data_IF_808029675078
#
_entry.id   IF_808029675078
#
_cell.length_a   1.000
_cell.length_b   1.000
_cell.length_c   1.000
_cell.angle_alpha   90.00
_cell.angle_beta   90.00
_cell.angle_gamma   90.00
#
_symmetry.space_group_name_H-M   'P 1'
#
loop_
_entity.id
_entity.type
_entity.pdbx_description
1 polymer ?
#
# COMPACT_ATOMS: atom_id res chain seq x y z
N UNK A 1 -32.91 8.82 -12.53
CA UNK A 1 -32.34 7.45 -12.85
C UNK A 1 -30.77 7.80 -12.70
N UNK A 2 -30.14 7.60 -12.03
CA UNK A 2 -28.77 7.58 -11.26
C UNK A 2 -28.32 6.11 -10.59
N UNK A 3 -27.69 5.32 -11.40
CA UNK A 3 -27.20 3.97 -10.65
C UNK A 3 -26.50 4.22 -9.90
N UNK A 4 -27.09 3.54 -8.79
CA UNK A 4 -26.24 3.59 -7.48
C UNK A 4 -25.30 2.67 -7.63
N UNK A 5 -23.82 3.26 -7.28
CA UNK A 5 -22.79 2.00 -7.11
C UNK A 5 -23.12 1.01 -6.08
N UNK A 6 -23.04 -0.06 -6.10
CA UNK A 6 -23.43 -1.11 -4.72
C UNK A 6 -21.81 -0.54 -4.32
N UNK A 7 -21.68 -1.47 -2.64
CA UNK A 7 -20.71 -1.80 -1.72
C UNK A 7 -20.80 -3.15 -2.41
N UNK A 8 -19.26 -3.65 -1.81
CA UNK A 8 -18.94 -4.85 -1.99
C UNK A 8 -19.77 -5.94 -1.38
N UNK A 9 -19.85 -6.82 -2.01
CA UNK A 9 -20.84 -8.17 -1.68
C UNK A 9 -20.66 -8.52 -0.62
N UNK A 10 -21.39 -8.83 0.50
CA UNK A 10 -21.05 -9.43 1.97
C UNK A 10 -21.09 -11.33 1.48
N UNK A 11 -20.14 -11.84 2.14
CA UNK A 11 -20.12 -13.03 1.69
C UNK A 11 -21.22 -13.97 2.51
N UNK A 12 -21.88 -15.01 1.22
CA UNK A 12 -23.03 -15.57 1.50
C UNK A 12 -22.96 -16.57 2.29
N UNK A 13 -23.10 -17.21 3.59
CA UNK A 13 -22.95 -18.20 4.15
C UNK A 13 -23.36 -19.47 3.58
N UNK A 14 -23.09 -20.66 3.78
CA UNK A 14 -23.81 -22.12 2.75
C UNK A 14 -23.07 -22.97 2.90
N UNK A 15 -23.29 -24.04 3.65
CA UNK A 15 -23.02 -25.24 3.50
C UNK A 15 -21.77 -26.13 3.90
N UNK A 16 -22.43 -26.79 5.44
CA UNK A 16 -21.76 -28.17 5.44
C UNK A 16 -21.74 -29.48 4.94
N UNK A 17 -20.71 -30.29 5.48
CA UNK A 17 -20.51 -31.95 5.30
C UNK A 17 -19.68 -32.25 4.24
N UNK A 18 -19.24 -32.72 4.31
CA UNK A 18 -18.98 -34.10 4.54
C UNK A 18 -17.39 -35.21 5.08
N UNK A 19 -17.58 -35.56 6.16
CA UNK A 19 -16.44 -36.68 6.75
C UNK A 19 -16.10 -37.82 5.43
N UNK A 20 -14.77 -37.83 5.47
CA UNK A 20 -14.10 -39.49 4.78
C UNK A 20 -12.60 -39.52 5.06
N UNK A 21 -12.82 -40.29 6.08
CA UNK A 21 -11.42 -41.45 6.72
C UNK A 21 -10.25 -41.38 5.48
N UNK A 22 -9.35 -41.29 6.39
CA UNK A 22 -7.86 -42.09 6.39
C UNK A 22 -7.97 -43.59 5.82
N UNK A 23 -6.57 -43.91 5.36
CA UNK A 23 -5.86 -44.51 5.80
C UNK A 23 -4.49 -44.62 6.15
N UNK A 24 -3.75 -45.26 7.18
CA UNK A 24 -2.23 -45.30 7.10
C UNK A 24 -1.41 -45.32 6.24
N UNK A 25 -0.04 -45.52 6.15
CA UNK A 25 0.87 -46.46 5.78
C UNK A 25 2.37 -45.58 5.48
N UNK A 26 3.62 -46.19 6.13
CA UNK A 26 4.53 -45.52 6.26
C UNK A 26 5.62 -45.98 5.15
N UNK A 27 6.01 -44.55 4.42
CA UNK A 27 7.38 -45.23 3.76
C UNK A 27 8.87 -44.75 4.29
N UNK A 28 9.68 -44.85 4.57
CA UNK A 28 11.07 -44.91 4.75
C UNK A 28 12.03 -43.62 3.98
N UNK A 29 13.09 -43.09 5.00
CA UNK A 29 13.93 -42.09 4.38
C UNK A 29 14.82 -42.72 3.88
N UNK A 30 15.12 -41.46 2.64
CA UNK A 30 16.38 -41.79 2.00
C UNK A 30 16.68 -40.39 1.93
N UNK A 31 18.00 -39.93 3.13
CA UNK A 31 18.92 -38.94 3.00
C UNK A 31 19.72 -38.96 1.77
N UNK A 32 19.81 -37.53 1.20
CA UNK A 32 20.28 -37.13 -0.20
C UNK A 32 21.34 -35.54 0.67
N UNK A 33 22.42 -35.72 0.49
CA UNK A 33 23.37 -34.92 0.86
C UNK A 33 22.91 -33.02 0.53
N UNK A 34 23.12 -31.88 1.32
CA UNK A 34 22.83 -31.19 1.00
C UNK A 34 24.47 -30.80 -0.04
N UNK A 35 24.48 -30.60 -1.47
CA UNK A 35 25.75 -29.43 -1.74
C UNK A 35 24.87 -28.18 -1.44
N UNK A 36 25.70 -27.26 -1.00
CA UNK A 36 26.20 -25.92 -0.84
C UNK A 36 26.54 -25.47 -2.21
N UNK A 37 25.74 -24.96 -3.04
CA UNK A 37 26.47 -24.01 -4.21
C UNK A 37 26.62 -22.75 -3.46
N UNK A 38 27.68 -22.44 -3.41
CA UNK A 38 28.12 -20.71 -3.66
C UNK A 38 27.98 -20.13 -4.66
N UNK A 39 27.55 -19.16 -5.28
CA UNK A 39 27.96 -18.95 -6.68
C UNK A 39 29.59 -17.75 -6.13
N UNK A 40 30.41 -18.01 -6.90
CA UNK A 40 31.71 -17.38 -7.26
C UNK A 40 31.05 -16.17 -7.90
N UNK A 41 31.42 -15.01 -6.85
CA UNK A 41 31.63 -13.69 -7.72
C UNK A 41 33.18 -13.12 -7.73
N UNK A 42 33.73 -13.60 -8.96
CA UNK A 42 34.94 -12.92 -8.86
C UNK A 42 35.15 -11.68 -9.17
N UNK A 43 35.02 -10.36 -8.30
CA UNK A 43 35.51 -9.46 -8.16
C UNK A 43 36.27 -8.52 -7.11
N UNK A 44 37.22 -9.06 -7.03
CA UNK A 44 38.07 -8.64 -5.55
C UNK A 44 38.97 -7.07 -6.25
N UNK A 45 38.69 -6.14 -6.19
CA UNK A 45 39.36 -5.10 -6.02
C UNK A 45 39.68 -4.82 -4.75
N UNK A 46 41.50 -4.56 -5.50
CA UNK A 46 42.43 -4.42 -4.55
C UNK A 46 41.96 -3.28 -3.43
N UNK A 47 42.00 -3.60 -2.48
CA UNK A 47 42.25 -2.66 -1.11
C UNK A 47 43.64 -1.45 -1.68
N UNK A 48 43.16 -0.21 -1.75
CA UNK A 48 44.10 0.43 -1.98
C UNK A 48 43.89 1.98 -0.85
N UNK A 49 44.83 1.64 0.15
CA UNK A 49 44.98 1.86 1.53
C UNK A 49 45.31 3.91 1.50
N UNK A 50 44.45 4.52 1.02
CA UNK A 50 45.13 5.75 0.89
C UNK A 50 43.05 6.73 1.16
N UNK A 51 42.90 7.24 2.48
CA UNK A 51 41.52 7.95 2.65
C UNK A 51 42.30 9.21 2.53
N UNK A 52 41.21 10.09 2.03
CA UNK A 52 41.44 11.26 2.26
C UNK A 52 40.11 11.90 2.35
N UNK A 53 40.14 12.07 3.99
CA UNK A 53 38.94 12.36 4.90
C UNK A 53 38.62 13.32 4.01
N UNK A 54 36.98 12.75 3.52
CA UNK A 54 36.22 13.99 3.00
C UNK A 54 35.03 14.15 3.87
N UNK A 55 34.72 15.49 4.48
CA UNK A 55 33.86 16.15 5.04
C UNK A 55 32.45 15.79 4.27
N UNK A 56 31.68 15.10 5.53
CA UNK A 56 30.37 14.52 5.11
C UNK A 56 29.41 15.42 4.06
N UNK A 57 29.48 15.61 2.80
CA UNK A 57 29.00 15.97 1.80
C UNK A 57 27.11 15.81 2.40
N UNK A 58 26.68 16.85 2.83
CA UNK A 58 25.23 16.54 2.80
C UNK A 58 24.33 15.64 1.80
N UNK A 59 24.36 14.26 1.84
CA UNK A 59 23.20 14.11 0.89
C UNK A 59 22.28 14.95 0.56
N UNK A 60 22.08 15.27 -0.40
CA UNK A 60 21.67 15.77 -0.97
C UNK A 60 19.86 15.25 -1.35
N UNK A 61 18.77 15.67 -0.22
CA UNK A 61 17.39 14.60 -0.37
C UNK A 61 17.83 14.26 -1.76
N UNK A 62 17.19 12.69 -1.66
CA UNK A 62 16.60 11.80 -2.74
C UNK A 62 15.63 13.18 -3.50
N UNK A 63 15.79 13.03 -4.81
CA UNK A 63 14.31 14.06 -5.80
C UNK A 63 13.23 12.99 -5.92
N UNK A 64 12.27 13.88 -5.35
CA UNK A 64 10.99 13.15 -5.17
C UNK A 64 9.97 13.44 -6.04
N UNK A 65 9.53 12.59 -7.30
CA UNK A 65 7.97 13.42 -7.69
C UNK A 65 7.02 12.64 -7.87
N UNK A 66 6.27 13.73 -7.78
CA UNK A 66 4.60 12.97 -7.71
C UNK A 66 4.20 13.38 -8.95
N UNK A 67 3.14 12.22 -9.57
CA UNK A 67 3.05 12.35 -10.86
C UNK A 67 1.62 11.57 -10.71
N UNK A 68 0.69 11.74 -11.78
CA UNK A 68 -0.62 11.14 -12.42
C UNK A 68 0.34 9.96 -12.51
N UNK A 69 -0.54 8.73 -12.20
CA UNK A 69 -0.42 7.56 -12.38
C UNK A 69 -0.86 6.98 -14.01
N UNK A 70 -0.07 6.12 -14.98
CA UNK A 70 -0.72 5.85 -15.89
C UNK A 70 -0.73 4.70 -15.96
N UNK A 71 -1.28 3.40 -17.12
CA UNK A 71 -1.20 1.92 -17.43
C UNK A 71 -0.05 1.50 -17.34
N UNK A 72 1.04 1.97 -17.55
CA UNK A 72 2.78 1.67 -17.99
C UNK A 72 3.08 1.59 -16.06
N UNK A 73 2.35 2.11 -15.04
CA UNK A 73 3.14 1.68 -13.40
C UNK A 73 2.52 0.83 -13.05
N UNK A 74 1.42 -0.16 -13.80
CA UNK A 74 0.69 -1.11 -13.24
C UNK A 74 1.27 -1.77 -12.55
N UNK A 75 2.56 -2.65 -13.15
CA UNK A 75 3.29 -3.70 -12.49
C UNK A 75 3.82 -3.33 -11.10
N UNK A 76 4.20 -1.84 -11.00
CA UNK A 76 5.15 -1.27 -9.98
C UNK A 76 4.14 -1.16 -8.74
N UNK A 77 3.06 -0.96 -8.96
CA UNK A 77 2.17 -0.87 -8.14
C UNK A 77 1.23 -1.93 -6.93
N UNK A 78 1.30 -2.77 -8.27
CA UNK A 78 0.85 -3.82 -7.55
C UNK A 78 2.07 -4.97 -7.26
N UNK A 79 3.61 -4.31 -7.32
CA UNK A 79 4.32 -4.84 -6.71
C UNK A 79 4.78 -3.95 -4.98
N UNK A 80 4.41 -2.96 -5.14
CA UNK A 80 4.37 -2.25 -3.68
C UNK A 80 3.43 -2.85 -2.87
N UNK A 81 2.03 -3.60 -3.14
CA UNK A 81 1.28 -4.09 -2.58
C UNK A 81 1.53 -5.77 -2.33
N UNK A 82 2.60 -6.36 -2.46
CA UNK A 82 2.98 -7.58 -2.60
C UNK A 82 4.07 -7.50 -1.39
N UNK A 83 4.91 -6.24 -1.56
CA UNK A 83 5.81 -5.80 -0.39
C UNK A 83 4.92 -5.23 0.77
N UNK A 84 4.05 -4.83 0.80
CA UNK A 84 3.43 -4.81 2.15
C UNK A 84 2.32 -6.04 2.62
N UNK A 85 2.43 -7.11 2.03
CA UNK A 85 1.51 -7.95 2.42
C UNK A 85 2.26 -9.30 3.22
N UNK A 86 2.12 -9.72 4.33
CA UNK A 86 0.39 -9.81 4.90
C UNK A 86 0.60 -8.73 5.88
N UNK A 87 1.84 -7.79 5.90
CA UNK A 87 2.23 -7.14 6.75
C UNK A 87 1.10 -5.66 7.15
N UNK A 88 0.56 -5.34 6.16
CA UNK A 88 -0.31 -4.29 5.88
C UNK A 88 -1.52 -4.28 5.14
N UNK A 89 -1.60 -5.49 4.32
CA UNK A 89 -2.68 -5.73 3.44
C UNK A 89 -2.97 -7.27 3.65
N UNK A 90 -3.93 -7.83 3.21
CA UNK A 90 -4.12 -8.98 2.92
C UNK A 90 -4.18 -9.42 1.94
N UNK A 91 -3.78 -11.00 1.71
CA UNK A 91 -3.21 -11.49 0.24
C UNK A 91 -4.46 -11.03 -0.92
N UNK A 92 -5.49 -11.30 -0.78
CA UNK A 92 -6.76 -10.83 -1.70
C UNK A 92 -6.77 -9.92 -1.84
N UNK A 93 -6.02 -8.78 -1.10
CA UNK A 93 -6.20 -7.11 -1.61
C UNK A 93 -5.52 -6.76 -3.33
N UNK A 94 -4.53 -7.70 -3.34
CA UNK A 94 -4.11 -7.31 -4.58
C UNK A 94 -4.96 -7.58 -5.90
N UNK A 95 -5.67 -8.38 -6.03
CA UNK A 95 -6.51 -8.39 -6.75
C UNK A 95 -7.57 -7.41 -6.68
N UNK A 96 -8.07 -6.87 -5.60
CA UNK A 96 -8.79 -5.98 -5.49
C UNK A 96 -8.05 -4.78 -6.14
N UNK A 97 -6.73 -4.35 -5.76
CA UNK A 97 -6.03 -3.51 -6.26
C UNK A 97 -6.30 -2.89 -7.65
N UNK A 98 -6.08 -4.51 -8.24
CA UNK A 98 -5.87 -4.62 -9.76
C UNK A 98 -7.03 -4.23 -10.16
N UNK A 99 -8.34 -4.82 -9.91
CA UNK A 99 -9.82 -4.49 -10.43
C UNK A 99 -9.84 -2.66 -10.05
N UNK A 100 -9.55 -2.42 -9.32
CA UNK A 100 -9.47 -1.23 -8.91
C UNK A 100 -8.76 0.33 -9.94
N UNK A 101 -8.03 -0.55 -10.20
CA UNK A 101 -6.31 0.25 -11.10
C UNK A 101 -7.24 0.50 -12.53
N UNK A 102 -8.27 -1.09 -12.73
CA UNK A 102 -8.67 -0.85 -13.57
C UNK A 102 -9.71 0.18 -14.15
N UNK A 103 -10.68 -0.44 -13.40
CA UNK A 103 -12.23 -0.24 -13.58
C UNK A 103 -12.67 0.69 -12.68
N UNK A 104 -12.19 1.18 -11.71
CA UNK A 104 -12.46 2.32 -10.46
C UNK A 104 -11.96 3.36 -9.87
N UNK A 105 -10.57 3.60 -10.55
CA UNK A 105 -9.62 4.92 -10.39
C UNK A 105 -10.01 5.93 -10.92
N UNK A 106 -10.22 7.25 -10.16
CA UNK A 106 -10.90 8.63 -10.72
C UNK A 106 -9.50 8.98 -10.38
N UNK A 107 -8.79 9.76 -9.77
CA UNK A 107 -7.53 10.53 -9.43
C UNK A 107 -6.31 9.35 -8.65
N UNK A 108 -5.29 9.09 -9.55
CA UNK A 108 -4.40 7.81 -9.24
C UNK A 108 -3.23 8.63 -9.12
N UNK A 109 -1.80 8.39 -8.31
CA UNK A 109 -0.86 9.41 -8.30
C UNK A 109 -0.23 8.20 -7.69
N UNK A 110 1.35 8.24 -8.57
CA UNK A 110 2.58 7.55 -8.48
C UNK A 110 4.01 8.72 -7.70
N UNK A 111 4.50 8.28 -6.56
CA UNK A 111 5.38 8.31 -6.08
C UNK A 111 6.56 7.78 -6.27
N UNK A 112 7.37 8.60 -7.34
CA UNK A 112 8.75 8.77 -7.52
C UNK A 112 9.82 8.66 -6.19
N UNK A 113 11.12 8.15 -6.21
CA UNK A 113 12.13 8.51 -5.60
C UNK A 113 13.22 7.55 -6.13
N UNK A 114 14.43 8.53 -6.63
CA UNK A 114 15.29 8.20 -7.26
C UNK A 114 14.91 7.66 -8.87
N UNK A 115 14.06 8.17 -9.08
CA UNK A 115 13.19 7.55 -10.62
C UNK A 115 12.89 6.20 -10.37
N UNK A 116 12.72 5.99 -9.24
CA UNK A 116 11.70 4.09 -9.20
C UNK A 116 10.15 4.88 -8.15
N UNK A 117 9.39 4.25 -8.32
CA UNK A 117 7.68 3.98 -7.57
C UNK A 117 8.34 3.58 -6.65
N UNK A 118 8.12 4.75 -5.58
CA UNK A 118 8.77 3.98 -4.07
C UNK A 118 6.90 4.52 -3.09
N UNK A 119 5.99 4.89 -3.74
CA UNK A 119 4.86 5.00 -3.28
C UNK A 119 3.50 5.10 -4.21
N UNK A 120 2.50 4.92 -4.21
CA UNK A 120 1.35 5.31 -4.57
C UNK A 120 -0.18 5.79 -3.98
N UNK A 121 -1.17 6.47 -4.43
CA UNK A 121 -2.08 6.29 -3.55
C UNK A 121 -2.89 7.30 -4.60
N UNK A 122 -4.43 7.11 -3.87
CA UNK A 122 -5.58 7.68 -4.94
C UNK A 122 -6.58 8.53 -4.44
N UNK A 123 -7.32 9.02 -5.38
CA UNK A 123 -8.39 10.08 -4.50
C UNK A 123 -9.94 9.52 -5.00
N UNK A 124 -10.78 9.03 -4.78
CA UNK A 124 -12.14 9.06 -5.61
C UNK A 124 -13.30 9.66 -4.68
N UNK A 125 -14.27 9.75 -5.65
CA UNK A 125 -15.29 10.87 -5.32
C UNK A 125 -16.71 10.36 -4.65
N UNK A 126 -17.77 11.14 -4.29
CA UNK A 126 -19.04 10.59 -3.75
C UNK A 126 -19.62 11.54 -3.51
N UNK A 127 -20.93 11.53 -3.54
CA UNK A 127 -21.99 12.16 -3.45
C UNK A 127 -22.10 14.11 -3.91
N UNK A 128 -22.12 13.13 -5.70
CA UNK A 128 -22.13 14.48 -5.90
C UNK A 128 -20.80 14.73 -6.61
N UNK A 129 -19.78 14.47 -5.92
CA UNK A 129 -18.50 15.30 -5.97
C UNK A 129 -18.10 16.11 -4.93
N UNK A 130 -18.93 16.06 -3.64
CA UNK A 130 -18.43 16.66 -2.51
C UNK A 130 -17.28 16.18 -1.59
N UNK A 131 -17.86 14.65 -1.56
CA UNK A 131 -16.79 13.80 -0.74
C UNK A 131 -15.90 13.14 -1.29
N UNK A 132 -14.56 13.64 -0.66
CA UNK A 132 -13.29 12.98 -1.60
C UNK A 132 -12.84 11.56 -0.79
N UNK A 133 -12.53 10.70 -1.13
CA UNK A 133 -11.95 9.50 -0.39
C UNK A 133 -10.71 9.11 -0.51
N UNK A 134 -9.69 9.02 0.58
CA UNK A 134 -8.41 8.49 0.02
C UNK A 134 -8.01 7.63 0.07
N UNK A 135 -7.56 6.65 -1.21
CA UNK A 135 -7.57 5.30 -0.75
C UNK A 135 -5.97 4.86 -1.69
N UNK A 136 -6.24 3.41 -1.65
CA UNK A 136 -5.18 2.53 -2.07
C UNK A 136 -3.13 3.48 -1.81
N UNK A 137 -3.60 3.80 -0.34
CA UNK A 137 -2.33 4.38 0.10
C UNK A 137 -0.76 2.83 0.66
N UNK A 138 -0.03 3.28 -0.63
CA UNK A 138 0.83 2.25 -0.23
C UNK A 138 2.08 2.79 -0.44
N UNK A 139 3.35 3.04 0.74
CA UNK A 139 4.55 3.18 0.39
C UNK A 139 5.28 1.87 1.01
N UNK A 140 6.71 1.83 -0.59
CA UNK A 140 7.63 0.57 -0.75
C UNK A 140 7.99 0.52 1.36
N UNK A 141 8.69 -0.81 1.53
CA UNK A 141 8.92 -1.18 2.74
C UNK A 141 10.54 -0.67 3.43
N UNK A 142 11.26 -0.26 2.05
CA UNK A 142 12.60 0.13 2.28
C UNK A 142 12.43 1.63 2.64
N UNK A 143 11.52 2.38 1.97
CA UNK A 143 11.45 3.56 1.77
C UNK A 143 10.18 4.50 3.12
N UNK A 144 9.43 3.70 3.52
CA UNK A 144 8.72 4.35 4.58
C UNK A 144 9.81 4.97 6.25
N UNK A 145 9.05 5.73 7.08
CA UNK A 145 10.09 6.47 7.82
C UNK A 145 10.40 7.86 7.18
N UNK A 146 10.36 7.93 6.14
CA UNK A 146 11.05 9.03 4.90
C UNK A 146 10.16 9.96 4.55
N UNK A 147 8.79 10.19 5.39
CA UNK A 147 8.15 11.15 5.06
C UNK A 147 7.66 11.12 3.52
N UNK A 148 7.65 10.25 2.91
CA UNK A 148 7.04 9.61 1.89
C UNK A 148 5.54 10.00 1.46
N UNK A 149 4.42 9.16 2.47
CA UNK A 149 3.67 8.80 2.79
C UNK A 149 2.93 10.14 3.02
N UNK A 150 3.85 10.65 3.54
CA UNK A 150 3.45 12.62 4.61
C UNK A 150 3.01 13.39 3.17
N UNK A 151 4.28 13.17 1.89
CA UNK A 151 4.15 14.32 1.02
C UNK A 151 2.95 13.54 -0.27
N UNK A 152 2.68 12.35 -0.32
CA UNK A 152 2.09 12.01 -0.85
C UNK A 152 0.37 12.23 -0.68
N UNK A 153 0.14 12.37 0.87
CA UNK A 153 -1.14 12.66 1.11
C UNK A 153 -1.23 14.05 1.46
N UNK A 154 -0.66 15.04 1.05
CA UNK A 154 -0.15 16.57 1.39
C UNK A 154 -0.89 16.71 0.05
N UNK A 155 0.08 16.55 -1.13
CA UNK A 155 -0.39 16.53 -2.38
C UNK A 155 -1.61 16.12 -2.80
N UNK A 156 -1.88 15.25 -2.33
CA UNK A 156 -3.81 15.32 -2.32
C UNK A 156 -4.66 16.17 -1.63
N UNK A 157 -4.66 16.54 -0.61
CA UNK A 157 -5.14 17.50 -0.05
C UNK A 157 -4.87 18.73 -1.37
N UNK A 158 -4.12 19.33 -1.35
CA UNK A 158 -3.67 20.46 -2.20
C UNK A 158 -3.99 20.43 -2.93
N UNK A 159 -4.66 19.20 -3.98
CA UNK A 159 -5.04 18.36 -5.32
C UNK A 159 -6.41 19.06 -4.97
N UNK A 160 -7.06 18.33 -3.89
CA UNK A 160 -8.39 18.98 -3.38
C UNK A 160 -9.07 19.98 -3.01
N UNK A 161 -7.87 20.80 -2.79
CA UNK A 161 -8.33 22.18 -2.30
C UNK A 161 -8.59 23.28 -3.65
N UNK A 162 -7.65 22.56 -4.54
CA UNK A 162 -7.56 23.52 -5.93
C UNK A 162 -8.94 23.33 -6.40
N UNK A 163 -9.44 21.95 -6.36
CA UNK A 163 -10.48 22.03 -7.59
C UNK A 163 -11.90 22.20 -6.71
N UNK A 164 -12.34 23.10 -5.59
CA UNK A 164 -12.94 23.47 -4.95
C UNK A 164 -14.29 22.67 -4.77
N UNK A 165 -14.96 23.01 -4.09
CA UNK A 165 -16.24 22.23 -3.83
C UNK A 165 -16.04 20.89 -3.03
N UNK A 166 -15.09 20.72 -2.64
CA UNK A 166 -15.12 19.43 -1.55
C UNK A 166 -15.20 19.56 -0.35
N UNK A 167 -16.49 19.14 0.31
CA UNK A 167 -16.93 19.42 1.54
C UNK A 167 -16.55 18.52 2.92
N UNK A 168 -15.72 17.22 2.24
CA UNK A 168 -15.90 16.20 3.02
C UNK A 168 -14.20 15.52 2.65
N UNK A 169 -13.11 15.11 3.46
CA UNK A 169 -12.51 14.19 2.89
C UNK A 169 -12.28 13.28 3.60
N UNK A 170 -12.38 12.20 3.06
CA UNK A 170 -12.39 10.68 4.47
C UNK A 170 -11.44 9.62 3.76
N UNK A 171 -11.02 9.09 4.73
CA UNK A 171 -9.75 7.79 4.50
C UNK A 171 -10.75 6.46 5.29
N UNK A 172 -10.59 5.34 4.57
CA UNK A 172 -10.82 3.89 5.19
C UNK A 172 -9.69 3.44 5.12
N UNK A 173 -8.94 2.89 6.74
CA UNK A 173 -7.69 2.80 6.43
C UNK A 173 -7.69 1.56 7.54
N UNK A 174 -6.47 0.64 8.51
CA UNK A 174 -6.19 -0.16 9.23
C UNK A 174 -5.72 0.13 10.19
N UNK A 175 -6.05 -0.76 11.77
CA UNK A 175 -5.19 -0.09 12.83
C UNK A 175 -3.46 -0.21 12.99
N UNK A 176 -2.98 -0.38 11.46
CA UNK A 176 -1.39 -0.06 11.50
C UNK A 176 -0.94 1.23 11.29
N UNK A 177 -2.57 1.81 9.91
CA UNK A 177 -1.76 3.25 9.46
C UNK A 177 -2.82 4.30 9.87
N UNK A 178 -3.57 3.69 10.70
CA UNK A 178 -4.71 4.86 11.54
C UNK A 178 -4.06 6.15 12.56
N UNK A 179 -3.39 5.89 12.93
CA UNK A 179 -2.13 7.05 13.85
C UNK A 179 -1.47 7.79 12.76
N UNK A 180 -0.94 7.34 11.37
CA UNK A 180 -0.39 8.19 10.65
C UNK A 180 -1.60 9.31 10.16
N UNK A 181 -2.86 8.95 9.74
CA UNK A 181 -3.83 9.90 8.99
C UNK A 181 -4.42 11.12 10.70
N UNK A 182 -4.29 10.24 11.49
CA UNK A 182 -3.99 11.12 12.96
C UNK A 182 -3.42 12.05 13.24
N UNK A 183 -2.46 11.82 13.05
CA UNK A 183 -1.24 12.71 13.00
C UNK A 183 -0.78 13.93 11.81
N UNK A 184 -1.68 13.81 11.04
CA UNK A 184 -1.86 14.72 9.88
C UNK A 184 -3.57 15.27 9.50
N UNK A 185 -4.70 15.20 10.90
CA UNK A 185 -5.83 16.36 10.62
C UNK A 185 -6.73 15.11 10.45
N UNK A 186 -6.42 14.07 10.08
CA UNK A 186 -7.92 13.08 10.73
C UNK A 186 -8.01 13.13 11.83
N UNK A 187 -9.31 12.69 12.10
CA UNK A 187 -10.29 12.22 13.10
C UNK A 187 -11.19 10.95 13.06
N UNK A 188 -11.02 10.15 14.06
CA UNK A 188 -11.22 8.83 13.96
C UNK A 188 -13.00 8.99 14.09
N UNK A 189 -13.73 8.37 13.36
CA UNK A 189 -15.37 8.44 13.41
C UNK A 189 -15.74 6.88 13.66
N UNK A 190 -15.18 5.95 12.80
CA UNK A 190 -15.87 4.69 13.39
C UNK A 190 -14.53 3.66 13.03
N UNK A 191 -14.85 2.40 14.17
CA UNK A 191 -14.42 1.56 13.86
C UNK A 191 -15.16 0.37 13.79
N UNK A 192 -14.60 -0.94 12.98
CA UNK A 192 -15.46 -2.19 13.17
C UNK A 192 -14.24 -2.95 12.66
N UNK A 193 -14.48 -4.42 13.46
CA UNK A 193 -13.28 -5.19 13.64
C UNK A 193 -13.47 -6.33 12.81
N UNK A 194 -12.36 -6.86 12.12
CA UNK A 194 -12.46 -7.98 10.77
C UNK A 194 -12.91 -7.54 9.79
N UNK A 195 -12.85 -6.40 9.25
CA UNK A 195 -13.69 -5.44 8.11
C UNK A 195 -13.14 -6.43 7.00
N UNK A 196 -11.75 -6.24 6.81
CA UNK A 196 -10.77 -6.12 5.82
C UNK A 196 -10.59 -7.89 5.52
N UNK A 197 -10.28 -8.46 6.52
CA UNK A 197 -9.89 -9.81 6.99
C UNK A 197 -9.95 -10.21 8.59
N UNK A 198 -10.15 -11.32 8.52
CA UNK A 198 -9.53 -11.70 10.33
C UNK A 198 -8.35 -11.16 10.74
N UNK A 199 -8.16 -10.06 11.77
CA UNK A 199 -7.13 -9.50 12.41
C UNK A 199 -7.08 -8.19 11.64
N UNK A 200 -7.85 -7.91 10.65
CA UNK A 200 -7.71 -6.57 9.90
C UNK A 200 -8.36 -5.28 9.91
N UNK A 201 -9.10 -4.75 10.89
CA UNK A 201 -9.73 -3.59 11.44
C UNK A 201 -10.29 -2.40 10.53
N UNK A 202 -11.32 -1.90 10.20
CA UNK A 202 -11.78 -0.52 9.51
C UNK A 202 -11.56 0.33 10.49
N UNK A 203 -10.77 1.50 10.12
CA UNK A 203 -10.59 2.77 10.83
C UNK A 203 -11.19 3.39 9.82
N UNK A 204 -12.54 4.21 9.76
CA UNK A 204 -13.16 5.28 9.36
C UNK A 204 -12.59 6.81 9.66
N UNK A 205 -11.98 7.44 8.93
CA UNK A 205 -11.43 8.92 9.48
C UNK A 205 -11.93 9.53 8.70
N UNK A 206 -12.37 10.95 9.43
CA UNK A 206 -12.26 12.39 8.37
C UNK A 206 -11.65 13.38 8.68
N UNK A 207 -10.90 13.89 7.41
CA UNK A 207 -10.16 15.13 7.34
C UNK A 207 -10.58 16.26 7.90
N UNK A 208 -10.26 16.94 9.05
CA UNK A 208 -10.45 18.33 9.68
C UNK A 208 -9.62 19.23 9.88
N UNK A 209 -8.42 19.18 9.00
CA UNK A 209 -7.37 20.41 9.17
C UNK A 209 -6.27 19.76 9.75
N UNK A 210 -4.73 20.18 9.36
CA UNK A 210 -4.42 20.37 11.01
C UNK A 210 -4.52 21.50 11.75
N UNK A 211 -4.15 20.69 13.14
CA UNK A 211 -4.68 21.90 14.38
C UNK A 211 -2.91 22.33 14.35
#
# INVERSE_FOLDING_TARGET
>A
NVPSGNPPREPTDGARHAAGTRPEGPLRRKSVPRRRIVPDYPYLCRMDTRTPNHPHAARRPDPVVIREYTPADKADVLRLIRLNTPASFAPAEEADLDEYLEHRRELYYVLLANGTIAGCGGINFADGGTTAKISWDIVHPAWQGRSLGTRLLEYRIEKLESLGGIRRITVRTSQQAHRFYEKRGFVLREVRRDYWAEGFDLYAMEYTGRR
#
